data_IF_280356811391
#
_entry.id   IF_280356811391
#
_cell.length_a   1.000
_cell.length_b   1.000
_cell.length_c   1.000
_cell.angle_alpha   90.00
_cell.angle_beta   90.00
_cell.angle_gamma   90.00
#
_symmetry.space_group_name_H-M   'P 1'
#
loop_
_entity.id
_entity.type
_entity.pdbx_description
1 polymer ?
#
# COMPACT_ATOMS: atom_id res chain seq x y z
N UNK A 1 31.64 -5.34 0.18
CA UNK A 1 31.81 -6.79 0.33
C UNK A 1 32.40 -7.56 -0.65
N UNK A 2 31.89 -7.21 -1.37
CA UNK A 2 32.29 -8.10 -3.39
C UNK A 2 33.99 -7.91 -3.47
N UNK A 3 34.92 -6.95 -3.32
CA UNK A 3 36.17 -6.64 -2.63
C UNK A 3 37.37 -7.93 -1.97
N UNK A 4 36.12 -8.68 -1.14
CA UNK A 4 36.62 -9.72 -0.35
C UNK A 4 36.97 -11.18 -0.97
N UNK A 5 37.23 -11.40 -2.18
CA UNK A 5 37.10 -12.35 -2.88
C UNK A 5 38.43 -12.82 -3.86
N UNK A 6 38.76 -11.77 -4.10
CA UNK A 6 39.97 -11.33 -5.54
C UNK A 6 41.02 -11.99 -4.21
N UNK A 7 41.01 -11.85 -3.22
CA UNK A 7 42.46 -12.39 -2.21
C UNK A 7 42.01 -13.97 -1.52
N UNK A 8 41.04 -14.66 -2.10
CA UNK A 8 40.81 -16.16 -2.23
C UNK A 8 41.20 -17.22 -2.58
N UNK A 9 41.49 -18.11 -2.38
CA UNK A 9 42.44 -19.25 -3.76
C UNK A 9 41.15 -19.71 -3.88
N UNK A 10 39.93 -18.85 -4.63
CA UNK A 10 38.80 -19.94 -5.08
C UNK A 10 39.07 -21.23 -6.95
N UNK A 11 38.51 -22.18 -6.37
CA UNK A 11 38.92 -23.60 -7.73
C UNK A 11 37.69 -23.34 -8.48
N UNK A 12 37.47 -23.41 -9.04
CA UNK A 12 36.56 -23.52 -10.17
C UNK A 12 36.73 -25.73 -10.42
N UNK A 13 35.23 -25.53 -10.23
CA UNK A 13 35.15 -27.00 -10.51
C UNK A 13 34.27 -27.56 -11.52
N UNK A 14 34.45 -28.99 -12.22
CA UNK A 14 33.10 -29.66 -13.18
C UNK A 14 31.66 -29.43 -12.01
N UNK A 15 30.94 -29.34 -13.08
CA UNK A 15 29.75 -29.43 -12.00
C UNK A 15 29.30 -31.15 -11.00
N UNK A 16 29.11 -31.04 -9.97
CA UNK A 16 29.13 -31.55 -8.85
C UNK A 16 27.48 -31.88 -8.06
N UNK A 17 27.04 -32.95 -8.17
CA UNK A 17 25.90 -33.55 -7.81
C UNK A 17 26.28 -33.79 -6.20
N UNK A 18 25.19 -33.26 -5.94
CA UNK A 18 24.22 -33.51 -4.61
C UNK A 18 23.17 -34.33 -4.28
N UNK A 19 23.15 -36.00 -4.32
CA UNK A 19 22.22 -36.53 -4.45
C UNK A 19 21.51 -36.46 -3.33
N UNK A 20 21.75 -36.46 -1.50
CA UNK A 20 20.90 -36.41 -1.18
C UNK A 20 20.28 -35.24 -0.99
N UNK A 21 20.34 -34.13 -1.68
CA UNK A 21 20.07 -32.99 -2.10
C UNK A 21 19.05 -32.59 -2.81
N UNK A 22 18.93 -33.44 -4.05
CA UNK A 22 18.53 -33.45 -5.47
C UNK A 22 18.67 -31.89 -5.87
N UNK A 23 20.02 -32.20 -6.11
CA UNK A 23 20.98 -30.34 -6.65
C UNK A 23 22.29 -31.07 -7.40
N UNK A 24 22.39 -30.00 -8.33
CA UNK A 24 23.65 -30.22 -8.93
C UNK A 24 24.41 -28.66 -8.74
N UNK A 25 25.51 -28.50 -8.56
CA UNK A 25 26.33 -27.09 -8.51
C UNK A 25 27.09 -27.25 -9.36
N UNK A 26 27.52 -25.69 -10.50
CA UNK A 26 28.89 -25.35 -10.59
C UNK A 26 28.94 -23.97 -10.24
N UNK A 27 30.72 -24.43 -10.07
CA UNK A 27 30.76 -23.21 -9.58
C UNK A 27 32.44 -23.38 -9.04
N UNK A 28 32.46 -21.50 -7.87
CA UNK A 28 33.52 -21.46 -7.20
C UNK A 28 33.79 -22.29 -5.58
N UNK A 29 35.08 -22.68 -5.48
CA UNK A 29 34.74 -23.89 -4.09
C UNK A 29 36.40 -23.28 -3.51
N UNK A 30 36.12 -22.98 -2.27
CA UNK A 30 37.20 -22.54 -1.16
C UNK A 30 36.85 -24.15 -0.27
N UNK A 31 38.28 -24.55 -0.29
CA UNK A 31 38.74 -25.66 1.06
C UNK A 31 37.50 -26.57 1.04
N UNK A 32 37.25 -27.01 0.09
CA UNK A 32 36.09 -28.20 0.07
C UNK A 32 34.70 -27.68 0.10
N UNK A 33 34.52 -26.41 0.32
CA UNK A 33 32.97 -25.95 0.85
C UNK A 33 32.42 -25.11 -0.51
N UNK A 34 31.29 -24.70 -1.20
CA UNK A 34 30.96 -24.27 -1.79
C UNK A 34 30.94 -22.10 -1.54
N UNK A 35 31.61 -21.69 -2.85
CA UNK A 35 32.18 -20.16 -1.93
C UNK A 35 32.35 -19.22 -3.32
N UNK A 36 32.15 -18.46 -3.24
CA UNK A 36 32.30 -17.18 -4.85
C UNK A 36 30.75 -17.32 -5.54
N UNK A 37 31.32 -17.55 -7.12
CA UNK A 37 30.33 -17.16 -7.53
C UNK A 37 30.09 -19.10 -8.15
N UNK A 38 28.57 -18.88 -8.52
CA UNK A 38 28.02 -20.85 -8.85
C UNK A 38 26.94 -20.86 -9.58
N UNK A 39 26.47 -21.27 -10.57
CA UNK A 39 25.12 -22.08 -10.41
C UNK A 39 24.35 -23.00 -9.44
N UNK A 40 23.44 -23.62 -9.04
CA UNK A 40 23.24 -24.41 -8.26
C UNK A 40 21.50 -24.45 -8.90
N UNK A 41 21.34 -25.71 -10.00
CA UNK A 41 20.02 -26.54 -9.94
C UNK A 41 19.43 -27.19 -9.33
N UNK A 42 18.26 -27.27 -8.97
CA UNK A 42 17.30 -28.27 -8.21
C UNK A 42 16.15 -28.95 -9.51
N UNK A 43 16.01 -30.56 -9.19
CA UNK A 43 15.32 -31.34 -9.46
C UNK A 43 14.07 -30.82 -10.60
N UNK A 44 13.58 -29.83 -9.39
CA UNK A 44 12.29 -29.15 -9.86
C UNK A 44 12.14 -28.20 -10.88
N UNK A 45 13.40 -27.89 -11.40
CA UNK A 45 14.05 -26.87 -12.52
C UNK A 45 14.13 -25.59 -11.82
N UNK A 46 14.00 -25.45 -10.68
CA UNK A 46 14.58 -24.17 -10.21
C UNK A 46 16.19 -23.65 -10.85
N UNK A 47 16.50 -22.67 -10.31
CA UNK A 47 17.71 -22.43 -10.01
C UNK A 47 18.35 -21.02 -10.14
N UNK A 48 19.60 -21.19 -9.11
CA UNK A 48 19.90 -19.82 -8.76
C UNK A 48 21.49 -19.83 -9.34
N UNK A 49 21.36 -18.33 -9.20
CA UNK A 49 23.10 -18.15 -10.29
C UNK A 49 23.41 -16.75 -9.44
N UNK A 50 24.20 -17.01 -8.76
CA UNK A 50 24.74 -15.50 -7.91
C UNK A 50 25.96 -16.46 -7.40
N UNK A 51 26.11 -15.52 -5.61
CA UNK A 51 26.94 -15.16 -5.00
C UNK A 51 27.30 -16.61 -3.51
N UNK A 52 27.69 -17.33 -3.35
CA UNK A 52 27.59 -18.27 -2.26
C UNK A 52 28.75 -17.81 -1.01
N UNK A 53 28.43 -18.20 0.19
CA UNK A 53 29.73 -18.43 1.36
C UNK A 53 29.16 -19.43 2.06
N UNK A 54 29.51 -19.86 2.68
CA UNK A 54 30.12 -21.38 3.11
C UNK A 54 28.24 -22.24 2.58
N UNK A 55 28.29 -22.30 1.32
CA UNK A 55 27.30 -22.92 0.51
C UNK A 55 25.88 -22.46 0.82
N UNK A 56 25.35 -21.15 1.42
CA UNK A 56 24.46 -20.58 1.19
C UNK A 56 25.10 -19.12 0.06
N UNK A 57 23.58 -19.08 -0.60
CA UNK A 57 23.20 -18.12 -1.41
C UNK A 57 23.56 -16.94 -0.89
N UNK A 58 23.90 -15.79 -1.15
CA UNK A 58 24.95 -14.37 -0.20
C UNK A 58 24.80 -13.25 -1.03
N UNK A 59 25.11 -12.36 -0.88
CA UNK A 59 25.47 -11.27 -1.32
C UNK A 59 24.41 -10.57 -2.59
N UNK A 60 24.43 -11.28 -3.47
CA UNK A 60 23.97 -10.88 -4.64
C UNK A 60 23.01 -12.46 -5.49
N UNK A 61 22.62 -12.07 -6.44
CA UNK A 61 22.38 -13.24 -7.07
C UNK A 61 20.59 -13.23 -7.48
N UNK A 62 20.44 -13.91 -8.91
CA UNK A 62 19.07 -14.08 -9.33
C UNK A 62 18.66 -16.13 -9.19
N UNK A 63 17.48 -15.68 -8.52
CA UNK A 63 16.42 -17.21 -8.44
C UNK A 63 15.66 -17.22 -9.54
N UNK A 64 15.73 -18.10 -10.33
CA UNK A 64 14.63 -18.86 -11.37
C UNK A 64 13.67 -19.97 -10.81
N UNK A 65 12.30 -19.74 -10.22
CA UNK A 65 11.44 -20.27 -9.63
C UNK A 65 11.13 -21.39 -11.02
N UNK A 66 10.64 -22.52 -10.41
CA UNK A 66 9.74 -23.48 -11.50
C UNK A 66 8.90 -23.16 -12.05
N UNK A 67 8.14 -22.26 -11.17
CA UNK A 67 6.77 -21.91 -12.37
C UNK A 67 6.69 -20.57 -12.89
N UNK A 68 8.05 -20.31 -13.25
CA UNK A 68 8.70 -19.24 -14.22
C UNK A 68 8.81 -17.95 -13.58
N UNK A 69 8.13 -17.45 -12.23
CA UNK A 69 8.99 -16.49 -11.18
C UNK A 69 10.28 -16.21 -11.52
N UNK A 70 11.04 -15.07 -11.12
CA UNK A 70 12.28 -14.43 -10.60
C UNK A 70 12.18 -13.77 -9.14
N UNK A 71 13.56 -14.32 -8.79
CA UNK A 71 14.18 -13.15 -7.93
C UNK A 71 15.82 -12.33 -8.09
N UNK A 72 15.48 -11.23 -8.58
CA UNK A 72 16.60 -11.12 -8.66
C UNK A 72 17.21 -9.62 -7.46
N UNK A 73 18.17 -9.93 -6.62
CA UNK A 73 18.87 -9.03 -5.27
C UNK A 73 19.83 -9.90 -4.71
N UNK A 74 18.83 -8.98 -3.57
CA UNK A 74 20.46 -8.95 -2.92
C UNK A 74 19.65 -10.16 -1.68
N UNK A 75 20.66 -10.82 -1.13
CA UNK A 75 21.08 -12.63 -0.39
C UNK A 75 21.47 -12.59 1.02
N UNK A 76 20.85 -12.88 1.44
CA UNK A 76 21.48 -13.21 2.94
C UNK A 76 21.56 -14.72 3.62
N UNK A 77 22.28 -15.66 3.51
CA UNK A 77 21.76 -16.72 4.38
C UNK A 77 20.85 -17.97 3.45
N UNK A 78 20.82 -17.71 2.24
CA UNK A 78 19.88 -18.06 1.23
C UNK A 78 18.27 -17.57 1.30
N UNK A 79 18.45 -16.37 2.21
CA UNK A 79 16.69 -15.63 2.08
C UNK A 79 17.50 -14.69 1.24
N UNK A 80 16.57 -13.72 0.36
CA UNK A 80 16.01 -12.80 -0.19
C UNK A 80 16.28 -11.56 1.48
N UNK A 81 17.37 -10.44 0.94
CA UNK A 81 17.79 -9.54 2.09
C UNK A 81 18.39 -8.51 1.35
N UNK A 82 17.81 -7.26 1.81
CA UNK A 82 18.16 -6.12 1.23
C UNK A 82 17.24 -6.43 -0.09
N UNK A 83 18.08 -5.56 -0.96
CA UNK A 83 16.88 -5.21 -2.24
C UNK A 83 17.20 -5.78 -3.44
N UNK A 84 15.88 -5.82 -3.70
CA UNK A 84 15.76 -6.88 -4.97
C UNK A 84 14.44 -6.65 -5.55
N UNK A 85 14.48 -7.18 -6.78
CA UNK A 85 13.09 -7.03 -7.79
C UNK A 85 12.75 -8.19 -8.24
N UNK A 86 11.63 -8.89 -7.34
CA UNK A 86 10.63 -9.92 -7.58
C UNK A 86 9.92 -9.99 -9.14
N UNK A 87 9.50 -10.64 -9.88
CA UNK A 87 8.68 -10.22 -11.56
C UNK A 87 8.33 -11.92 -11.14
N UNK A 88 6.82 -11.97 -11.36
CA UNK A 88 6.05 -12.84 -11.78
C UNK A 88 5.87 -13.30 -13.57
N UNK A 89 5.79 -14.69 -13.87
CA UNK A 89 5.60 -14.95 -14.77
C UNK A 89 4.60 -13.69 -15.59
N UNK A 90 3.19 -14.06 -14.96
CA UNK A 90 2.47 -12.49 -15.81
C UNK A 90 2.35 -11.35 -15.79
N UNK A 91 3.75 -10.86 -15.76
CA UNK A 91 4.39 -9.87 -15.54
C UNK A 91 4.23 -8.54 -14.36
N UNK A 92 3.42 -8.79 -13.13
CA UNK A 92 3.42 -8.54 -11.78
C UNK A 92 4.74 -8.11 -11.33
N UNK A 93 5.26 -7.18 -10.65
CA UNK A 93 6.47 -7.23 -10.07
C UNK A 93 6.35 -6.51 -8.88
N UNK A 94 7.35 -6.67 -7.45
CA UNK A 94 7.51 -6.17 -6.56
C UNK A 94 9.16 -5.73 -6.38
N UNK A 95 9.80 -4.65 -6.83
CA UNK A 95 10.99 -4.10 -6.40
C UNK A 95 10.87 -3.16 -5.37
N UNK A 96 12.09 -3.37 -4.82
CA UNK A 96 11.93 -2.73 -3.34
C UNK A 96 12.60 -3.90 -2.19
N UNK A 97 13.06 -3.37 -0.90
CA UNK A 97 13.44 -3.83 0.05
C UNK A 97 12.71 -5.36 0.59
N UNK A 98 13.46 -6.07 1.44
CA UNK A 98 13.08 -7.75 1.49
C UNK A 98 14.25 -7.85 2.80
N UNK A 99 13.36 -8.75 3.70
CA UNK A 99 13.82 -8.85 5.00
C UNK A 99 13.50 -10.29 5.23
N UNK A 100 14.45 -11.36 5.14
CA UNK A 100 14.71 -12.83 5.44
C UNK A 100 13.11 -13.53 4.53
N UNK A 101 13.35 -12.90 3.07
CA UNK A 101 12.16 -13.84 2.25
C UNK A 101 10.91 -12.71 2.14
N UNK A 102 10.79 -11.60 2.73
CA UNK A 102 9.13 -10.84 2.89
C UNK A 102 9.77 -9.44 2.58
N UNK A 103 8.91 -8.42 1.64
CA UNK A 103 9.25 -7.71 1.61
C UNK A 103 9.04 -6.63 3.30
N UNK A 104 9.84 -5.54 3.23
CA UNK A 104 10.27 -4.71 4.60
C UNK A 104 10.97 -3.68 3.96
N UNK A 105 10.85 -2.72 4.65
CA UNK A 105 11.09 -1.13 4.08
C UNK A 105 10.17 -0.96 2.94
N UNK A 106 10.57 0.24 1.99
CA UNK A 106 10.20 0.45 0.86
C UNK A 106 10.23 -0.28 -0.79
N UNK A 107 9.10 -0.26 -1.15
CA UNK A 107 8.68 -0.83 -2.42
C UNK A 107 7.56 -0.21 -3.10
N UNK A 108 8.06 -0.59 -4.48
CA UNK A 108 6.54 -0.69 -5.61
C UNK A 108 6.25 -2.08 -5.84
N UNK A 109 5.49 -2.08 -6.00
CA UNK A 109 4.24 -3.09 -6.87
C UNK A 109 3.38 -3.14 -7.79
N UNK A 110 3.39 -3.96 -8.47
CA UNK A 110 2.25 -3.60 -9.64
C UNK A 110 1.58 -5.17 -9.85
N UNK A 111 -0.06 -5.10 -10.20
CA UNK A 111 -0.51 -6.31 -10.23
C UNK A 111 -0.74 -6.62 -11.52
N UNK A 112 -1.24 -7.62 -12.24
CA UNK A 112 -1.68 -7.96 -13.91
C UNK A 112 -2.84 -7.11 -14.38
N UNK A 113 -3.53 -6.33 -13.51
CA UNK A 113 -4.66 -4.84 -13.66
C UNK A 113 -4.63 -4.06 -14.05
N UNK A 114 -3.04 -3.87 -13.50
CA UNK A 114 -2.43 -2.45 -13.46
C UNK A 114 -2.27 -1.55 -12.48
N UNK A 115 -2.80 -2.47 -11.45
CA UNK A 115 -2.88 -1.34 -9.93
C UNK A 115 -1.44 -1.62 -9.55
N UNK A 116 -1.06 -0.74 -8.90
CA UNK A 116 0.29 -0.41 -8.38
C UNK A 116 0.13 0.39 -6.98
N UNK A 117 1.34 0.07 -5.99
CA UNK A 117 1.59 0.52 -5.17
C UNK A 117 2.63 1.09 -4.76
N UNK A 118 3.23 1.96 -3.67
CA UNK A 118 4.20 2.22 -3.89
C UNK A 118 4.55 3.13 -2.55
N UNK A 119 5.02 2.06 -1.73
CA UNK A 119 5.04 2.70 0.07
C UNK A 119 5.65 1.74 0.61
N UNK A 120 5.48 1.69 2.41
CA UNK A 120 5.97 1.02 3.33
C UNK A 120 5.67 -0.58 3.89
N UNK A 121 6.34 -1.32 3.26
CA UNK A 121 6.11 -2.50 3.94
C UNK A 121 6.76 -2.86 5.16
N UNK A 122 6.11 -4.31 6.29
CA UNK A 122 6.53 -4.73 7.18
C UNK A 122 6.27 -6.47 6.83
N UNK A 123 7.11 -6.86 6.65
CA UNK A 123 6.68 -8.27 7.27
C UNK A 123 5.66 -8.85 5.81
N UNK A 124 5.73 -8.38 4.71
CA UNK A 124 5.16 -8.88 3.59
C UNK A 124 3.52 -8.06 3.47
N UNK A 125 3.49 -6.79 4.37
CA UNK A 125 2.39 -5.72 4.22
C UNK A 125 2.20 -5.27 3.84
N UNK A 126 1.70 -3.66 3.42
CA UNK A 126 1.75 -2.48 3.12
C UNK A 126 0.93 -1.63 4.71
N UNK A 127 2.17 -1.06 4.88
CA UNK A 127 2.19 -0.21 6.39
C UNK A 127 3.06 1.02 6.46
N UNK A 128 2.69 1.48 7.51
CA UNK A 128 3.41 2.70 7.20
C UNK A 128 2.34 4.26 5.90
N UNK A 129 3.57 4.61 5.66
CA UNK A 129 3.04 5.71 4.48
C UNK A 129 3.14 5.16 2.69
N UNK A 130 1.92 4.97 2.06
CA UNK A 130 2.36 4.75 0.36
C UNK A 130 0.85 5.58 -0.30
N UNK A 131 0.95 5.12 -1.43
CA UNK A 131 0.44 5.60 -2.33
C UNK A 131 -0.14 3.98 -3.23
N UNK A 132 -1.48 4.29 -3.18
CA UNK A 132 -2.23 2.88 -3.97
C UNK A 132 -2.84 3.77 -5.00
N UNK A 133 -2.74 3.26 -6.72
CA UNK A 133 -3.40 3.24 -7.59
C UNK A 133 -4.30 2.36 -8.42
N UNK A 134 -5.40 2.72 -8.60
CA UNK A 134 -6.16 1.46 -9.75
C UNK A 134 -6.21 1.68 -10.94
N UNK A 135 -6.72 0.99 -11.82
CA UNK A 135 -6.96 1.14 -12.72
C UNK A 135 -7.94 2.07 -13.46
N UNK A 136 -8.78 1.98 -12.87
CA UNK A 136 -10.27 3.31 -13.31
C UNK A 136 -9.25 4.66 -12.83
N UNK A 137 -8.44 5.04 -12.21
CA UNK A 137 -7.99 6.18 -11.67
C UNK A 137 -8.09 6.73 -10.44
N UNK A 138 -8.86 5.88 -10.19
CA UNK A 138 -8.47 6.00 -8.25
C UNK A 138 -7.47 5.95 -7.27
N UNK A 139 -7.28 6.83 -7.06
CA UNK A 139 -5.97 7.03 -5.87
C UNK A 139 -6.27 6.99 -4.30
N UNK A 140 -5.50 6.47 -3.37
CA UNK A 140 -5.81 6.46 -2.22
C UNK A 140 -3.85 6.48 -2.02
N UNK A 141 -3.67 8.20 -0.89
CA UNK A 141 -2.29 8.76 -0.50
C UNK A 141 -2.73 8.62 1.01
N UNK A 142 -1.89 7.38 2.28
CA UNK A 142 -1.67 8.47 3.41
C UNK A 142 -1.45 6.65 4.00
N UNK A 143 -1.63 6.58 4.82
CA UNK A 143 -1.14 5.96 5.70
C UNK A 143 -1.84 4.18 6.31
N UNK A 144 -1.33 3.20 6.02
CA UNK A 144 -1.64 1.83 6.13
C UNK A 144 -1.38 1.05 7.22
N UNK A 145 -2.00 -0.13 7.77
CA UNK A 145 -1.71 -0.75 8.51
C UNK A 145 -2.21 -2.40 8.26
N UNK A 146 -1.23 -3.52 8.35
CA UNK A 146 -1.61 -4.26 7.70
C UNK A 146 -2.69 -4.62 6.29
N UNK A 147 -2.06 -3.79 5.01
CA UNK A 147 -3.10 -3.67 4.05
C UNK A 147 -4.19 -2.91 3.98
N UNK A 148 -4.75 -2.52 5.15
CA UNK A 148 -6.00 -1.31 5.26
C UNK A 148 -5.31 -0.28 5.19
N UNK A 149 -6.09 0.62 4.54
CA UNK A 149 -5.90 2.29 4.87
C UNK A 149 -6.61 2.39 6.41
N UNK A 150 -5.85 2.99 7.00
CA UNK A 150 -5.31 3.24 8.54
C UNK A 150 -4.97 4.73 9.09
N UNK A 151 -5.38 5.57 10.00
CA UNK A 151 -5.15 7.07 10.07
C UNK A 151 -5.20 7.95 9.51
N UNK A 152 -4.59 8.67 8.79
CA UNK A 152 -4.89 9.99 8.08
C UNK A 152 -4.42 9.64 6.47
N UNK A 153 -5.67 10.16 5.55
CA UNK A 153 -5.24 9.75 4.21
C UNK A 153 -6.45 10.54 3.26
N UNK A 154 -5.79 10.74 1.86
CA UNK A 154 -6.43 11.43 1.01
C UNK A 154 -7.36 10.15 -0.05
N UNK A 155 -8.59 9.77 -0.52
CA UNK A 155 -8.38 9.34 -1.51
C UNK A 155 -9.70 9.68 -2.24
N UNK A 156 -8.99 9.79 -3.50
CA UNK A 156 -9.37 10.60 -5.10
C UNK A 156 -10.43 9.45 -5.52
N UNK A 157 -11.69 9.61 -6.10
CA UNK A 157 -12.34 8.59 -7.27
C UNK A 157 -12.22 8.73 -8.01
N UNK A 158 -12.35 8.21 -9.25
CA UNK A 158 -12.49 8.27 -11.01
C UNK A 158 -13.00 9.42 -11.18
N UNK A 159 -14.18 9.15 -10.53
CA UNK A 159 -15.29 10.53 -10.94
C UNK A 159 -14.57 11.90 -10.47
N UNK A 160 -13.51 12.25 -9.62
CA UNK A 160 -12.91 13.32 -9.12
C UNK A 160 -13.62 13.41 -7.62
N UNK A 161 -14.31 12.70 -7.13
CA UNK A 161 -15.06 13.11 -6.00
C UNK A 161 -13.36 12.81 -4.90
N UNK A 162 -13.43 13.67 -3.71
CA UNK A 162 -12.30 13.83 -2.97
C UNK A 162 -12.22 13.36 -1.24
N UNK A 163 -12.14 12.56 -0.66
CA UNK A 163 -11.72 12.37 0.85
C UNK A 163 -10.53 12.87 1.32
N UNK A 164 -10.71 13.72 2.20
CA UNK A 164 -9.38 13.65 3.24
C UNK A 164 -9.80 13.90 4.45
N UNK A 165 -9.26 12.70 5.13
CA UNK A 165 -9.58 12.50 6.47
C UNK A 165 -8.76 11.04 7.20
N UNK A 166 -9.41 11.03 7.78
CA UNK A 166 -9.21 9.61 9.26
C UNK A 166 -9.95 8.09 8.26
N UNK A 167 -8.99 7.24 8.87
CA UNK A 167 -9.31 5.80 8.34
C UNK A 167 -8.87 5.16 8.86
N UNK A 168 -10.18 4.06 9.47
CA UNK A 168 -10.24 2.95 10.39
C UNK A 168 -10.39 1.55 9.33
N UNK A 169 -9.75 0.59 9.21
CA UNK A 169 -10.12 -0.69 8.47
C UNK A 169 -10.53 -0.48 7.42
N UNK A 170 -10.15 0.42 6.46
CA UNK A 170 -10.49 0.66 5.02
C UNK A 170 -11.95 1.54 4.97
N UNK A 171 -12.11 2.10 6.16
CA UNK A 171 -13.43 2.81 5.98
C UNK A 171 -13.12 4.04 6.98
N UNK A 172 -14.07 5.45 5.96
CA UNK A 172 -13.90 6.76 6.43
C UNK A 172 -14.18 6.41 7.88
N UNK A 173 -13.11 7.24 8.62
CA UNK A 173 -13.78 7.15 10.31
C UNK A 173 -13.46 8.58 11.40
N UNK A 174 -13.63 9.20 12.24
CA UNK A 174 -13.39 10.43 12.45
C UNK A 174 -13.50 11.60 11.57
N UNK A 175 -13.05 12.73 11.84
CA UNK A 175 -13.08 13.66 11.42
C UNK A 175 -12.71 13.85 9.77
N UNK A 176 -13.19 14.22 8.81
CA UNK A 176 -12.63 14.86 7.30
C UNK A 176 -13.42 15.41 6.35
N UNK A 177 -12.96 15.56 5.27
CA UNK A 177 -13.32 16.42 4.62
C UNK A 177 -13.37 16.10 3.29
N UNK A 178 -14.80 15.88 2.55
CA UNK A 178 -15.51 15.69 1.45
C UNK A 178 -15.37 16.72 0.23
N UNK A 179 -15.14 16.16 -0.79
CA UNK A 179 -15.30 17.54 -2.00
C UNK A 179 -16.12 16.73 -3.26
N UNK A 180 -17.04 17.18 -3.63
CA UNK A 180 -17.82 16.70 -5.15
C UNK A 180 -16.93 17.49 -6.38
N UNK A 181 -17.28 16.96 -7.43
CA UNK A 181 -16.71 17.48 -8.25
C UNK A 181 -17.37 18.75 -8.90
N UNK A 182 -19.19 18.99 -8.47
CA UNK A 182 -19.44 20.05 -8.40
C UNK A 182 -19.58 21.18 -7.24
N UNK A 183 -18.56 21.11 -6.65
CA UNK A 183 -18.35 22.25 -5.84
C UNK A 183 -19.30 22.15 -4.69
N UNK A 184 -19.80 20.83 -3.96
CA UNK A 184 -20.22 20.38 -2.97
C UNK A 184 -19.32 20.03 -1.98
N UNK A 185 -19.30 20.46 -0.79
CA UNK A 185 -18.30 20.43 0.25
C UNK A 185 -19.06 19.58 1.40
N UNK A 186 -18.66 18.89 2.68
CA UNK A 186 -18.93 18.54 3.36
C UNK A 186 -17.47 18.42 4.31
N UNK A 187 -17.59 19.15 5.56
CA UNK A 187 -16.51 18.82 6.75
C UNK A 187 -17.11 18.26 7.77
N UNK A 188 -17.04 17.62 8.72
CA UNK A 188 -17.38 16.57 9.92
C UNK A 188 -16.53 15.32 10.00
N UNK A 189 -17.35 14.61 10.65
CA UNK A 189 -17.06 13.92 11.56
C UNK A 189 -17.71 13.06 10.70
N UNK A 190 -16.94 11.48 10.50
CA UNK A 190 -17.55 9.71 9.64
C UNK A 190 -17.44 8.90 10.51
N UNK A 191 -18.34 8.09 10.54
CA UNK A 191 -18.95 6.65 11.53
C UNK A 191 -18.72 5.68 10.17
N UNK A 192 -18.13 4.64 10.26
CA UNK A 192 -18.40 3.84 9.38
C UNK A 192 -18.82 3.94 8.02
N UNK A 193 -18.03 4.58 7.46
CA UNK A 193 -18.30 5.34 6.31
C UNK A 193 -19.77 6.37 5.67
N UNK A 194 -20.33 6.65 7.19
CA UNK A 194 -21.61 7.78 7.28
C UNK A 194 -21.15 9.10 8.19
N UNK A 195 -21.47 10.10 7.53
CA UNK A 195 -21.36 10.83 8.06
C UNK A 195 -22.25 11.45 9.33
N UNK A 196 -21.94 11.79 10.51
CA UNK A 196 -21.98 11.70 11.68
C UNK A 196 -21.93 12.59 12.92
N UNK A 197 -22.31 13.20 13.71
CA UNK A 197 -22.09 14.40 14.67
C UNK A 197 -21.99 15.77 14.24
N UNK A 198 -21.63 16.58 14.64
CA UNK A 198 -21.70 17.82 13.79
C UNK A 198 -20.69 18.37 12.27
N UNK A 199 -21.20 18.81 11.74
CA UNK A 199 -20.37 19.18 10.60
C UNK A 199 -21.09 20.66 9.91
N UNK A 200 -20.09 20.78 8.93
CA UNK A 200 -20.35 22.00 8.19
C UNK A 200 -20.51 21.44 6.19
N UNK A 201 -21.47 21.85 6.05
CA UNK A 201 -22.26 21.61 4.23
C UNK A 201 -22.33 22.69 3.27
N UNK A 202 -21.39 22.67 2.08
CA UNK A 202 -21.17 23.58 1.63
C UNK A 202 -22.12 23.45 0.17
N UNK A 203 -23.26 24.12 -0.45
CA UNK A 203 -23.69 24.02 -1.72
C UNK A 203 -22.79 24.99 -2.58
N UNK A 204 -22.57 24.58 -4.23
CA UNK A 204 -22.08 25.18 -5.25
C UNK A 204 -23.04 26.73 -5.28
N UNK A 205 -24.33 26.82 -5.03
CA UNK A 205 -24.82 28.19 -5.05
C UNK A 205 -24.79 29.17 -4.06
N UNK A 206 -23.96 29.05 -2.56
CA UNK A 206 -23.29 29.13 -1.52
C UNK A 206 -24.37 29.09 -0.25
N UNK A 207 -25.26 28.08 -0.21
CA UNK A 207 -26.13 28.06 0.61
C UNK A 207 -24.74 26.83 1.96
N UNK A 208 -24.88 27.24 3.35
CA UNK A 208 -24.21 27.00 3.99
C UNK A 208 -25.27 25.78 4.62
N UNK A 209 -25.07 24.65 5.31
CA UNK A 209 -26.12 24.59 6.53
C UNK A 209 -24.68 24.15 7.75
N UNK A 210 -25.01 24.48 8.81
CA UNK A 210 -23.60 23.89 9.96
C UNK A 210 -25.08 22.93 10.84
N UNK A 211 -24.90 21.78 11.55
CA UNK A 211 -25.35 21.25 12.49
C UNK A 211 -25.15 19.50 12.47
N UNK A 212 -25.99 19.12 13.12
CA UNK A 212 -25.89 17.27 13.17
C UNK A 212 -26.41 17.04 12.00
N UNK A 213 -25.59 15.57 12.31
CA UNK A 213 -25.75 14.26 10.91
C UNK A 213 -25.76 12.98 11.99
N UNK A 214 -26.79 12.52 11.35
CA UNK A 214 -27.18 10.95 11.91
C UNK A 214 -27.46 10.33 10.91
N UNK A 215 -26.32 8.77 10.68
CA UNK A 215 -26.08 7.91 10.03
C UNK A 215 -26.58 8.24 8.59
N UNK A 216 -26.00 9.46 8.00
CA UNK A 216 -25.41 10.07 6.89
C UNK A 216 -27.00 10.99 6.28
N UNK A 217 -27.92 10.99 7.30
CA UNK A 217 -28.38 12.87 6.88
C UNK A 217 -28.64 13.52 8.19
N UNK A 218 -28.88 15.00 7.61
CA UNK A 218 -28.75 16.15 8.66
C UNK A 218 -30.01 15.38 9.58
N UNK A 219 -29.85 15.88 11.12
CA UNK A 219 -30.75 15.41 11.88
C UNK A 219 -30.51 16.24 13.11
N UNK A 220 -31.69 16.76 13.78
CA UNK A 220 -31.64 17.69 14.94
C UNK A 220 -31.86 19.12 14.39
N UNK A 221 -30.88 20.28 15.67
CA UNK A 221 -30.83 21.84 15.15
C UNK A 221 -29.84 21.58 14.27
N UNK A 222 -29.97 22.95 13.35
CA UNK A 222 -28.90 23.01 12.52
C UNK A 222 -29.06 24.66 12.12
N UNK A 223 -28.20 25.12 11.76
CA UNK A 223 -27.75 26.65 11.49
C UNK A 223 -28.13 26.81 9.43
N UNK A 224 -28.95 27.05 8.91
CA UNK A 224 -28.94 27.48 7.51
C UNK A 224 -28.54 28.85 6.71
N UNK A 225 -28.11 28.78 5.95
CA UNK A 225 -27.33 29.81 5.12
C UNK A 225 -28.13 30.19 3.88
N UNK A 226 -28.66 31.43 3.66
CA UNK A 226 -29.63 31.81 2.60
C UNK A 226 -28.67 32.89 1.46
N UNK A 227 -27.93 32.67 0.88
CA UNK A 227 -27.53 33.78 0.26
C UNK A 227 -28.13 34.29 -0.81
N UNK A 228 -28.94 33.83 -1.06
CA UNK A 228 -30.04 35.22 -1.87
C UNK A 228 -30.76 36.37 -0.61
N UNK A 229 -30.93 35.55 0.49
CA UNK A 229 -31.45 36.83 1.30
C UNK A 229 -30.39 36.98 2.47
N UNK A 230 -29.43 36.96 2.48
CA UNK A 230 -27.90 36.82 3.23
C UNK A 230 -28.58 36.39 4.67
N UNK A 231 -29.39 35.79 4.55
CA UNK A 231 -29.66 35.45 6.46
C UNK A 231 -29.65 34.11 6.55
N UNK A 232 -28.97 34.06 7.89
CA UNK A 232 -29.37 33.16 8.66
C UNK A 232 -30.43 32.43 9.07
N UNK A 233 -31.23 30.72 9.06
CA UNK A 233 -32.28 30.76 9.95
C UNK A 233 -31.81 29.20 10.55
N UNK A 234 -31.78 29.43 12.16
CA UNK A 234 -31.91 27.91 12.60
C UNK A 234 -33.36 27.31 12.70
N UNK A 235 -33.21 26.16 12.43
CA UNK A 235 -34.20 24.60 11.79
C UNK A 235 -33.77 23.34 12.73
N UNK A 236 -34.86 22.66 12.68
CA UNK A 236 -34.95 21.57 12.71
C UNK A 236 -35.17 20.08 11.59
N UNK A 237 -34.14 19.52 11.28
CA UNK A 237 -33.78 18.42 10.32
C UNK A 237 -34.25 16.82 10.70
N UNK A 238 -35.27 16.26 10.49
CA UNK A 238 -35.31 14.74 10.31
C UNK A 238 -35.17 14.28 9.59
N UNK A 239 -34.29 13.53 9.40
CA UNK A 239 -33.92 11.97 7.98
C UNK A 239 -33.32 12.77 6.72
N UNK A 240 -33.10 13.92 7.11
CA UNK A 240 -32.74 15.54 5.80
C UNK A 240 -33.14 16.09 5.39
N UNK A 241 -34.36 16.20 6.16
CA UNK A 241 -35.66 17.33 5.33
C UNK A 241 -35.67 17.93 6.26
N UNK A 242 -35.91 19.63 6.32
CA UNK A 242 -36.27 20.59 7.34
C UNK A 242 -37.48 20.32 7.56
N UNK A 243 -38.05 20.18 8.80
CA UNK A 243 -39.37 20.27 9.34
C UNK A 243 -39.70 21.15 9.85
N UNK A 244 -38.83 22.29 10.38
CA UNK A 244 -39.43 23.52 10.60
C UNK A 244 -38.32 24.75 10.58
N UNK A 245 -38.28 25.94 10.22
CA UNK A 245 -37.08 26.58 10.83
C UNK A 245 -37.98 27.66 11.65
N UNK A 246 -37.07 27.71 12.89
CA UNK A 246 -37.58 28.71 14.07
C UNK A 246 -37.67 30.08 13.89
N UNK A 247 -38.78 31.05 14.40
CA UNK A 247 -38.83 31.89 14.24
C UNK A 247 -37.73 32.94 15.07
N UNK A 248 -37.46 34.49 14.45
CA UNK A 248 -36.59 35.17 15.25
C UNK A 248 -36.74 35.16 16.89
N UNK A 249 -37.82 34.86 17.08
CA UNK A 249 -38.66 34.99 18.66
C UNK A 249 -38.84 33.52 19.62
N UNK A 250 -38.05 32.77 19.22
CA UNK A 250 -37.99 30.86 19.40
C UNK A 250 -36.65 30.68 19.82
N UNK A 251 -36.09 31.66 20.82
CA UNK A 251 -34.45 31.42 21.54
C UNK A 251 -34.97 30.34 23.03
#
# INVERSE_FOLDING_TARGET
MINNFKDMNLILKPPYEFPSKRRIYYGEWKDNEIYGRGVQQWLDGSRYEGYFIEGKASIRGKLYHSNGDTYEGEWQNNKANGHGLYLHVGGEYYDGDWKDDKQNGRGKETWIDGSSYEGDYVSGKRYGYGIFKWPDGSEYEGNFCDNMFNGKGKYTWSDKREYIGEWEMNQMNGYGIFKWPDGRKYQGDYKRDKKEGFCVFYWPDGRIFKGHWFNGKQHGEGDFYDPKKNIWKKGLWENGKNIKFFGQNES
#
